data_IF_537051124814
#
_entry.id   IF_537051124814
#
_cell.length_a   1.000
_cell.length_b   1.000
_cell.length_c   1.000
_cell.angle_alpha   90.00
_cell.angle_beta   90.00
_cell.angle_gamma   90.00
#
_symmetry.space_group_name_H-M   'P 1'
#
loop_
_entity.id
_entity.type
_entity.pdbx_description
1 polymer ?
#
# COMPACT_ATOMS: atom_id res chain seq x y z
N UNK A 1 49.77 17.87 -32.60
CA UNK A 1 48.01 18.50 -32.68
C UNK A 1 47.65 17.33 -31.93
N UNK A 2 46.97 17.87 -30.72
CA UNK A 2 46.12 16.97 -29.57
C UNK A 2 45.13 15.88 -29.78
N UNK A 3 44.55 14.65 -29.23
CA UNK A 3 43.77 14.00 -29.32
C UNK A 3 43.38 13.45 -27.90
N UNK A 4 42.17 14.18 -27.58
CA UNK A 4 41.42 13.60 -26.29
C UNK A 4 41.68 13.11 -25.32
N UNK A 5 41.54 13.94 -24.23
CA UNK A 5 41.80 13.39 -22.44
C UNK A 5 40.70 12.17 -22.38
N UNK A 6 40.60 11.17 -21.35
CA UNK A 6 40.12 10.33 -21.15
C UNK A 6 40.26 10.47 -19.20
N UNK A 7 39.78 11.02 -19.08
CA UNK A 7 39.59 11.04 -17.47
C UNK A 7 38.06 10.86 -16.82
N UNK A 8 38.06 9.74 -16.27
CA UNK A 8 36.51 9.73 -15.83
C UNK A 8 36.85 9.02 -14.37
N UNK A 9 37.50 9.91 -13.14
CA UNK A 9 37.81 9.69 -11.74
C UNK A 9 36.37 9.94 -11.24
N UNK A 10 35.67 8.96 -10.37
CA UNK A 10 34.89 8.80 -9.93
C UNK A 10 33.85 9.89 -9.09
N UNK A 11 32.79 9.79 -9.33
CA UNK A 11 31.54 10.73 -8.75
C UNK A 11 31.70 10.00 -7.33
N UNK A 12 31.62 10.58 -5.94
CA UNK A 12 31.11 9.98 -5.29
C UNK A 12 29.51 9.97 -4.88
N UNK A 13 29.19 8.78 -4.60
CA UNK A 13 27.66 8.60 -4.15
C UNK A 13 28.03 9.29 -2.76
N UNK A 14 26.52 10.06 -2.46
CA UNK A 14 26.31 11.38 -1.64
C UNK A 14 25.38 10.35 -0.59
N UNK A 15 26.17 10.16 0.34
CA UNK A 15 25.58 9.20 1.63
C UNK A 15 24.74 10.29 2.48
N UNK A 16 24.04 11.02 1.89
CA UNK A 16 22.77 11.75 2.79
C UNK A 16 21.79 10.62 2.91
N UNK A 17 21.99 9.66 3.79
CA UNK A 17 20.57 9.42 5.04
C UNK A 17 20.40 10.10 5.75
N UNK A 18 19.12 11.09 4.93
CA UNK A 18 18.31 11.87 6.13
C UNK A 18 17.93 10.94 7.17
N UNK A 19 18.30 11.28 8.15
CA UNK A 19 16.97 10.71 9.01
C UNK A 19 15.64 10.63 8.99
N UNK A 20 15.26 8.94 9.24
CA UNK A 20 14.08 9.11 8.42
C UNK A 20 12.84 9.58 9.72
N UNK A 21 12.26 10.50 9.53
CA UNK A 21 11.26 11.85 10.20
C UNK A 21 10.58 10.49 10.49
N UNK A 22 10.40 10.64 11.97
CA UNK A 22 9.07 10.18 12.66
C UNK A 22 7.91 10.11 11.60
N UNK A 23 7.46 9.59 11.69
CA UNK A 23 6.00 9.14 10.51
C UNK A 23 5.10 9.90 10.99
N UNK A 24 4.87 11.36 10.06
CA UNK A 24 3.49 12.54 10.18
C UNK A 24 2.34 11.90 10.87
N UNK A 25 1.41 12.71 12.28
CA UNK A 25 1.05 12.45 12.89
C UNK A 25 -0.26 12.41 12.31
N UNK A 26 -0.51 12.94 10.94
CA UNK A 26 -1.57 12.43 9.95
C UNK A 26 -1.66 11.17 9.26
N UNK A 27 -0.77 10.42 9.21
CA UNK A 27 0.02 9.18 8.49
C UNK A 27 -0.79 8.01 10.01
N UNK A 28 -0.57 8.19 11.12
CA UNK A 28 -0.87 7.02 11.81
C UNK A 28 -2.77 6.50 11.98
N UNK A 29 -3.25 8.00 11.28
CA UNK A 29 -4.65 7.63 11.28
C UNK A 29 -5.38 6.82 9.96
N UNK A 30 -4.32 6.76 9.07
CA UNK A 30 -4.58 6.31 8.08
C UNK A 30 -5.31 5.32 7.89
N UNK A 31 -6.03 4.67 7.07
CA UNK A 31 -6.99 3.88 7.08
C UNK A 31 -6.61 3.01 5.37
N UNK A 32 -5.98 1.50 5.44
CA UNK A 32 -5.27 1.18 4.23
C UNK A 32 -6.54 -0.28 4.01
N UNK A 33 -6.65 -0.51 2.65
CA UNK A 33 -7.32 -1.72 2.61
C UNK A 33 -6.39 -2.30 0.79
N UNK A 34 -6.31 -3.50 1.44
CA UNK A 34 -6.14 -3.95 -0.40
C UNK A 34 -7.07 -3.82 -1.54
N UNK A 35 -6.72 -3.36 -2.71
CA UNK A 35 -7.54 -3.14 -4.02
C UNK A 35 -8.45 -4.07 -4.02
N UNK A 36 -9.53 -4.17 -4.36
CA UNK A 36 -10.90 -5.02 -5.04
C UNK A 36 -10.85 -6.02 -5.71
N UNK A 37 -9.93 -6.10 -6.38
CA UNK A 37 -9.24 -6.72 -7.62
C UNK A 37 -8.46 -7.67 -6.97
N UNK A 38 -7.61 -7.72 -5.77
CA UNK A 38 -6.47 -8.38 -5.49
C UNK A 38 -7.24 -9.39 -4.09
N UNK A 39 -7.70 -10.63 -4.65
CA UNK A 39 -7.67 -11.89 -3.58
C UNK A 39 -6.21 -11.93 -2.20
N UNK A 40 -6.38 -11.68 -1.18
CA UNK A 40 -5.16 -12.01 -0.51
C UNK A 40 -5.27 -13.16 0.21
N UNK A 41 -4.22 -14.31 -0.04
CA UNK A 41 -3.82 -15.80 0.73
C UNK A 41 -2.85 -15.62 1.61
N UNK A 42 -3.18 -15.85 2.36
CA UNK A 42 -2.15 -16.45 3.88
C UNK A 42 -1.77 -17.68 3.40
N UNK A 43 -0.15 -18.32 2.82
CA UNK A 43 -0.58 -19.34 3.15
C UNK A 43 0.58 -20.07 4.34
N UNK A 44 1.14 -19.30 4.94
CA UNK A 44 1.73 -19.78 5.88
C UNK A 44 2.89 -18.29 6.86
N UNK A 45 3.54 -18.71 8.04
CA UNK A 45 3.95 -17.85 8.55
C UNK A 45 4.81 -16.86 7.74
N UNK A 46 5.14 -17.09 6.53
CA UNK A 46 6.35 -15.94 5.94
C UNK A 46 5.94 -15.73 4.19
N UNK A 47 4.39 -16.42 3.76
CA UNK A 47 4.09 -16.36 2.58
C UNK A 47 2.52 -15.82 2.03
N UNK A 48 2.65 -14.74 1.48
CA UNK A 48 1.29 -13.62 1.11
C UNK A 48 1.32 -13.96 0.10
N UNK A 49 0.22 -14.64 -1.02
CA UNK A 49 -0.50 -14.95 -2.36
C UNK A 49 -1.53 -13.46 -2.74
N UNK A 50 -1.11 -12.44 -3.62
CA UNK A 50 -2.02 -11.48 -3.93
C UNK A 50 -2.85 -12.26 -5.40
N UNK A 51 -3.90 -12.89 -5.11
CA UNK A 51 -4.09 -13.21 -6.67
C UNK A 51 -5.62 -12.01 -7.24
N UNK A 52 -5.04 -11.44 -8.22
CA UNK A 52 -5.41 -10.50 -9.34
C UNK A 52 -5.12 -9.82 -10.68
N UNK A 53 -5.83 -9.81 -11.65
CA UNK A 53 -5.26 -9.48 -13.38
C UNK A 53 -4.59 -11.00 -14.25
N UNK A 54 -3.50 -10.96 -14.28
CA UNK A 54 -3.00 -11.80 -15.29
C UNK A 54 -1.89 -12.50 -14.57
N UNK A 55 -1.44 -12.31 -13.40
CA UNK A 55 -0.43 -12.80 -12.81
C UNK A 55 -0.09 -12.81 -11.17
N UNK A 56 -0.36 -13.67 -10.72
CA UNK A 56 -0.15 -13.84 -9.19
C UNK A 56 1.39 -13.13 -8.57
N UNK A 57 0.98 -12.73 -7.45
CA UNK A 57 2.31 -12.07 -7.07
C UNK A 57 2.23 -12.76 -5.37
N UNK A 58 3.67 -13.43 -5.20
CA UNK A 58 4.27 -13.79 -3.82
C UNK A 58 5.01 -12.46 -3.19
N UNK A 59 4.51 -12.39 -1.73
CA UNK A 59 4.93 -11.36 -1.47
C UNK A 59 5.82 -12.67 0.28
N UNK A 60 7.03 -12.09 0.06
CA UNK A 60 7.89 -13.28 1.25
C UNK A 60 8.40 -12.35 2.10
N UNK A 61 8.20 -12.31 3.80
CA UNK A 61 8.42 -11.78 4.50
C UNK A 61 7.27 -12.27 5.78
N UNK A 62 7.49 -12.35 7.35
CA UNK A 62 6.60 -12.76 8.83
C UNK A 62 6.02 -11.48 8.94
N UNK A 63 6.87 -10.26 7.98
CA UNK A 63 6.07 -9.07 8.65
C UNK A 63 4.19 -8.93 7.69
N UNK A 64 4.74 -9.35 6.12
CA UNK A 64 3.90 -9.20 5.27
C UNK A 64 2.84 -10.32 5.43
N UNK A 65 2.90 -11.32 6.03
CA UNK A 65 1.95 -12.70 7.03
C UNK A 65 1.06 -12.04 7.56
N UNK A 66 1.64 -11.23 8.55
CA UNK A 66 0.82 -10.68 9.78
C UNK A 66 -0.08 -9.35 9.45
N UNK A 67 0.59 -8.44 8.32
CA UNK A 67 0.18 -7.41 8.51
C UNK A 67 -0.83 -7.59 6.91
N UNK A 68 -0.90 -8.29 6.32
CA UNK A 68 -2.09 -8.70 5.05
C UNK A 68 -3.14 -9.05 5.83
N UNK A 69 -3.80 -9.96 6.81
CA UNK A 69 -4.68 -10.14 7.14
C UNK A 69 -5.62 -9.01 8.28
N UNK A 70 -4.84 -7.94 8.03
CA UNK A 70 -5.08 -6.93 9.18
C UNK A 70 -5.61 -5.57 8.44
N UNK A 71 -4.78 -5.56 7.12
CA UNK A 71 -5.15 -4.48 6.18
C UNK A 71 -6.53 -4.75 4.95
N UNK A 72 -7.97 -4.95 6.33
CA UNK A 72 -9.05 -4.48 5.39
C UNK A 72 -9.63 -3.62 5.49
N UNK A 73 -9.20 -2.31 5.48
CA UNK A 73 -10.13 -0.86 5.74
C UNK A 73 -10.75 -0.70 6.75
N UNK A 74 -10.36 -1.24 7.68
CA UNK A 74 -11.16 -1.20 8.93
C UNK A 74 -10.55 -0.22 9.76
N UNK A 75 -8.90 -0.65 9.86
CA UNK A 75 -8.23 -0.19 11.06
C UNK A 75 -7.07 0.33 10.59
N UNK A 76 -6.54 1.41 11.54
CA UNK A 76 -5.67 2.73 11.05
C UNK A 76 -4.25 1.78 11.32
N UNK A 77 -3.28 2.70 10.96
CA UNK A 77 -1.85 2.41 10.97
C UNK A 77 -1.38 2.24 12.65
N UNK A 78 -1.59 2.98 13.28
CA UNK A 78 -1.59 2.65 14.53
C UNK A 78 -2.51 1.81 15.32
N UNK A 79 -3.36 1.43 14.90
CA UNK A 79 -4.33 0.00 15.65
C UNK A 79 -3.33 -1.09 15.13
N UNK A 80 -2.89 -1.06 14.24
CA UNK A 80 -2.40 -2.44 13.26
C UNK A 80 -0.68 -2.41 14.09
N UNK A 81 -0.48 -1.15 14.22
CA UNK A 81 0.97 -1.12 15.17
C UNK A 81 0.61 -1.62 16.61
N UNK A 82 -0.54 -1.57 16.89
CA UNK A 82 -0.75 -1.55 18.52
C UNK A 82 -0.98 -3.28 18.52
N UNK A 83 -1.60 -3.91 17.25
CA UNK A 83 -1.66 -5.14 17.63
C UNK A 83 -1.17 -5.95 17.21
N UNK A 84 -0.14 -5.53 16.64
CA UNK A 84 0.81 -6.99 16.48
C UNK A 84 2.38 -6.15 17.01
N UNK A 85 2.41 -5.37 18.14
CA UNK A 85 3.53 -4.90 19.05
C UNK A 85 3.92 -6.27 19.51
N UNK A 86 3.57 -7.21 20.16
CA UNK A 86 3.90 -8.38 20.57
C UNK A 86 4.96 -9.36 19.49
N UNK A 87 4.34 -9.35 17.80
CA UNK A 87 4.69 -10.25 17.24
C UNK A 87 5.84 -9.71 15.73
N UNK A 88 5.76 -8.51 15.70
CA UNK A 88 6.85 -7.75 14.95
C UNK A 88 6.81 -6.49 15.96
N UNK A 89 8.48 -5.94 15.51
CA UNK A 89 8.96 -4.61 15.56
C UNK A 89 7.98 -3.37 15.19
N UNK A 90 7.84 -2.22 15.68
CA UNK A 90 6.98 -1.01 14.61
C UNK A 90 7.71 -1.18 13.55
N UNK A 91 9.21 -0.47 13.26
CA UNK A 91 9.34 -0.11 12.17
C UNK A 91 9.30 -0.77 10.77
N UNK A 92 8.98 -2.48 11.46
CA UNK A 92 8.95 -3.60 10.41
C UNK A 92 7.61 -3.71 9.81
N UNK A 93 6.66 -3.63 10.60
CA UNK A 93 5.06 -3.84 10.44
C UNK A 93 5.16 -2.18 9.59
N UNK A 94 5.82 -0.62 10.03
CA UNK A 94 5.05 0.08 9.45
C UNK A 94 5.87 -0.14 7.59
N UNK A 95 7.06 -0.78 7.86
CA UNK A 95 7.63 -0.96 6.53
C UNK A 95 6.87 -1.70 5.52
N UNK A 96 6.44 -2.80 6.22
CA UNK A 96 5.75 -3.55 5.48
C UNK A 96 4.24 -2.79 4.70
N UNK A 97 3.57 -2.02 5.65
CA UNK A 97 2.36 -1.51 5.26
C UNK A 97 2.24 -0.25 3.87
N UNK A 98 3.54 0.20 4.48
CA UNK A 98 4.23 1.59 3.52
C UNK A 98 4.58 0.79 2.03
N UNK A 99 5.38 -0.55 1.97
CA UNK A 99 5.87 -1.32 0.87
C UNK A 99 4.89 -1.93 -0.02
N UNK A 100 3.81 -2.30 0.85
CA UNK A 100 2.06 -2.77 -0.11
C UNK A 100 1.61 -1.38 -0.83
N UNK A 101 1.80 -0.10 0.10
CA UNK A 101 0.85 0.75 -0.48
C UNK A 101 1.99 1.27 -1.99
N UNK A 102 3.21 1.41 -1.80
CA UNK A 102 3.97 2.09 -2.84
C UNK A 102 4.03 1.29 -4.12
N UNK A 103 3.57 -0.19 -3.55
CA UNK A 103 4.00 -1.32 -4.84
C UNK A 103 2.88 -1.13 -5.74
N UNK A 104 1.62 -0.32 -4.80
CA UNK A 104 0.02 -0.24 -5.43
C UNK A 104 -0.99 -1.23 -4.90
N UNK A 105 -0.77 -2.29 -4.11
CA UNK A 105 -1.38 -3.78 -4.06
C UNK A 105 -2.36 -2.96 -2.73
N UNK A 106 -2.30 -2.16 -1.50
CA UNK A 106 -2.90 -1.35 -0.90
C UNK A 106 -2.95 0.26 -1.63
N UNK A 107 -4.52 0.86 -1.32
CA UNK A 107 -4.80 1.90 -1.04
C UNK A 107 -5.38 2.44 0.43
N UNK A 108 -5.43 3.69 0.50
CA UNK A 108 -6.36 4.74 1.34
C UNK A 108 -7.86 4.01 1.25
N UNK A 109 -8.29 3.37 2.38
CA UNK A 109 -10.17 3.20 2.36
C UNK A 109 -10.32 4.80 2.06
N UNK A 110 -11.77 5.20 2.01
CA UNK A 110 -12.64 6.64 2.16
C UNK A 110 -12.66 7.00 3.72
N UNK A 111 -11.97 7.93 4.19
CA UNK A 111 -12.12 8.21 5.42
C UNK A 111 -13.24 8.08 5.92
N UNK A 112 -12.95 7.76 7.79
CA UNK A 112 -14.12 7.47 8.78
C UNK A 112 -15.28 8.69 8.46
N UNK A 113 -14.67 9.92 7.90
CA UNK A 113 -15.87 11.00 8.42
C UNK A 113 -16.54 11.34 7.13
N UNK A 114 -16.07 10.10 5.72
CA UNK A 114 -16.89 10.12 4.57
C UNK A 114 -18.20 9.20 4.84
N UNK A 115 -19.47 9.40 4.42
CA UNK A 115 -19.99 8.39 4.63
C UNK A 115 -19.45 6.69 3.66
N UNK A 116 -19.45 6.03 4.59
CA UNK A 116 -18.59 4.45 4.37
C UNK A 116 -20.04 4.04 3.34
N UNK A 117 -21.22 4.27 3.32
CA UNK A 117 -22.32 3.85 2.60
C UNK A 117 -21.74 4.21 1.14
N UNK A 118 -21.05 4.89 0.78
CA UNK A 118 -20.55 4.97 -0.84
C UNK A 118 -19.34 3.86 -1.01
N UNK A 119 -18.84 3.66 -0.38
CA UNK A 119 -17.82 2.59 -0.65
C UNK A 119 -18.41 1.28 -0.82
N UNK A 120 -19.23 0.95 0.02
CA UNK A 120 -20.28 -0.03 0.01
C UNK A 120 -21.27 -0.11 -1.15
N UNK A 121 -21.98 1.14 -1.41
CA UNK A 121 -22.98 1.21 -2.71
C UNK A 121 -22.12 0.98 -4.05
N UNK A 122 -20.84 1.07 -3.84
CA UNK A 122 -20.60 0.74 -5.19
C UNK A 122 -20.14 -1.39 -5.51
N UNK A 123 -20.78 -1.47 -6.57
CA UNK A 123 -20.95 -3.04 -6.85
C UNK A 123 -19.12 -3.34 -6.72
N UNK A 124 -19.06 -4.22 -6.19
CA UNK A 124 -17.80 -4.60 -6.00
C UNK A 124 -16.86 -5.06 -7.73
N UNK A 125 -17.68 -5.61 -8.48
CA UNK A 125 -17.06 -5.54 -9.70
C UNK A 125 -16.76 -4.04 -10.68
N UNK A 126 -17.71 -3.64 -10.18
CA UNK A 126 -17.21 -1.96 -10.82
C UNK A 126 -16.00 -1.36 -10.36
N UNK A 127 -16.00 -1.82 -9.19
CA UNK A 127 -14.70 -1.02 -7.96
C UNK A 127 -13.59 -1.91 -8.63
N UNK A 128 -13.64 -3.16 -8.71
CA UNK A 128 -12.32 -3.95 -8.94
C UNK A 128 -11.92 -3.48 -10.51
N UNK A 129 -12.49 -3.54 -11.49
CA UNK A 129 -12.51 -2.81 -12.87
C UNK A 129 -11.73 -1.44 -12.55
N UNK A 130 -12.22 -0.30 -12.41
CA UNK A 130 -11.74 0.71 -12.32
C UNK A 130 -10.09 0.77 -11.48
N UNK A 131 -10.08 0.02 -10.48
CA UNK A 131 -9.04 -0.19 -9.40
C UNK A 131 -7.84 -1.13 -10.77
N UNK A 132 -8.12 -1.99 -11.37
CA UNK A 132 -7.76 -2.35 -12.16
C UNK A 132 -6.91 -1.70 -13.18
N UNK A 133 -7.47 -0.75 -13.66
CA UNK A 133 -6.84 0.14 -14.74
C UNK A 133 -6.38 1.48 -13.87
N UNK A 134 -5.87 1.36 -12.65
CA UNK A 134 -5.66 2.70 -12.35
C UNK A 134 -5.78 3.70 -11.25
N UNK A 135 -7.67 3.45 -11.41
CA UNK A 135 -7.77 4.72 -10.78
C UNK A 135 -8.84 4.44 -9.44
N UNK A 136 -9.08 5.36 -8.46
CA UNK A 136 -9.92 5.15 -7.29
C UNK A 136 -11.32 5.06 -7.67
N UNK A 137 -11.56 3.64 -7.37
CA UNK A 137 -13.34 3.44 -7.78
C UNK A 137 -14.30 4.52 -6.59
N UNK A 138 -14.11 4.96 -5.81
CA UNK A 138 -15.08 6.25 -5.31
C UNK A 138 -14.95 7.23 -6.03
N UNK A 139 -13.88 7.75 -6.30
CA UNK A 139 -13.58 9.09 -7.11
C UNK A 139 -14.15 8.53 -8.57
N UNK A 140 -14.44 7.24 -9.10
CA UNK A 140 -14.99 7.53 -10.44
C UNK A 140 -16.41 7.22 -10.45
N UNK A 141 -16.86 6.84 -9.18
CA UNK A 141 -18.65 6.76 -8.38
C UNK A 141 -18.87 8.56 -8.33
N UNK A 142 -18.61 8.88 -7.88
CA UNK A 142 -18.54 10.40 -7.62
C UNK A 142 -18.69 11.15 -9.05
N UNK A 143 -18.01 10.84 -10.22
CA UNK A 143 -17.90 11.75 -10.85
C UNK A 143 -19.19 10.97 -11.80
N UNK A 144 -19.67 9.38 -11.92
CA UNK A 144 -20.68 9.10 -12.80
C UNK A 144 -22.16 9.74 -12.34
N UNK A 145 -22.03 9.73 -10.29
CA UNK A 145 -22.95 10.67 -9.98
C UNK A 145 -23.43 11.24 -9.99
N UNK A 146 -22.14 12.48 -10.83
CA UNK A 146 -22.44 14.07 -10.73
C UNK A 146 -22.42 14.26 -12.49
N UNK A 147 -22.85 13.10 -13.37
CA UNK A 147 -23.47 13.39 -14.50
C UNK A 147 -24.54 13.57 -14.84
N UNK A 148 -25.55 14.23 -15.66
CA UNK A 148 -26.75 13.86 -15.28
C UNK A 148 -27.33 12.92 -16.76
#
# INVERSE_FOLDING_TARGET
MPGAAGILAGTPIDKSLAPRAAPEPSMMHRVLRFKHHLSVRVLDRERVFLLGGSDPHLLRGRAYALVAPLLDGTRTIAQILALLADQASPPETLFAVMTLEQRGYAVEALAPSVDRSLDRSLDPAAAAFWEAQGFAAARVAERLAATP
#
